data_IF_291149634565
#
_entry.id   IF_291149634565
#
_cell.length_a   1.000
_cell.length_b   1.000
_cell.length_c   1.000
_cell.angle_alpha   90.00
_cell.angle_beta   90.00
_cell.angle_gamma   90.00
#
_symmetry.space_group_name_H-M   'P 1'
#
loop_
_entity.id
_entity.type
_entity.pdbx_description
1 polymer ?
#
# COMPACT_ATOMS: atom_id res chain seq x y z
N UNK A 1 -16.81 -19.80 6.11
CA UNK A 1 -16.81 -18.16 6.04
C UNK A 1 -15.45 -18.41 6.21
N UNK A 2 -15.01 -17.60 5.04
CA UNK A 2 -13.74 -17.56 4.89
C UNK A 2 -13.69 -15.90 5.36
N UNK A 3 -12.61 -16.01 6.22
CA UNK A 3 -12.21 -14.40 6.82
C UNK A 3 -11.66 -13.78 5.78
N UNK A 4 -11.32 -12.88 5.40
CA UNK A 4 -10.77 -12.24 4.53
C UNK A 4 -9.73 -10.94 5.51
N UNK A 5 -8.90 -10.87 5.28
CA UNK A 5 -7.67 -9.78 5.99
C UNK A 5 -7.06 -9.11 5.06
N UNK A 6 -6.92 -7.93 5.16
CA UNK A 6 -5.61 -7.46 4.60
C UNK A 6 -4.62 -6.82 5.04
N UNK A 7 -3.58 -7.08 4.47
CA UNK A 7 -2.16 -6.01 5.34
C UNK A 7 -1.87 -5.33 4.51
N UNK A 8 -0.95 -4.25 5.31
CA UNK A 8 -0.01 -2.96 4.05
C UNK A 8 1.49 -4.00 5.01
N UNK A 9 2.09 -4.01 4.24
CA UNK A 9 3.67 -4.56 4.11
C UNK A 9 4.75 -3.28 3.82
N UNK A 10 5.35 -2.52 4.69
CA UNK A 10 5.90 -1.57 4.47
C UNK A 10 7.80 -2.19 4.01
N UNK A 11 8.44 -1.35 3.73
CA UNK A 11 9.74 -2.00 3.39
C UNK A 11 10.78 -2.40 4.52
N UNK A 12 10.28 -2.04 5.65
CA UNK A 12 11.11 -2.38 6.96
C UNK A 12 10.69 -3.33 7.58
N UNK A 13 9.24 -4.24 6.80
CA UNK A 13 9.23 -5.38 7.16
C UNK A 13 8.05 -5.52 8.22
N UNK A 14 7.46 -4.03 8.85
CA UNK A 14 6.07 -3.60 9.28
C UNK A 14 4.66 -4.47 8.49
N UNK A 15 4.02 -4.21 9.45
CA UNK A 15 2.57 -5.06 8.69
C UNK A 15 1.61 -4.54 9.80
N UNK A 16 0.86 -3.77 9.02
CA UNK A 16 -0.24 -2.91 9.90
C UNK A 16 -1.23 -3.88 8.79
N UNK A 17 -2.73 -3.70 9.47
CA UNK A 17 -3.95 -4.51 9.06
C UNK A 17 -5.26 -3.23 8.36
N UNK A 18 -5.55 -3.31 7.38
CA UNK A 18 -5.93 -2.45 6.60
C UNK A 18 -7.55 -2.97 5.94
N UNK A 19 -8.58 -2.12 5.89
CA UNK A 19 -9.92 -2.19 5.42
C UNK A 19 -9.65 -2.16 4.12
N UNK A 20 -9.05 -1.17 3.75
CA UNK A 20 -8.58 -0.35 2.06
C UNK A 20 -8.16 -1.83 0.87
N UNK A 21 -9.00 -1.66 0.33
CA UNK A 21 -8.62 -2.65 -1.20
C UNK A 21 -7.85 -1.66 -1.84
N UNK A 22 -6.60 -2.34 -1.71
CA UNK A 22 -5.41 -1.04 -2.98
C UNK A 22 -5.30 -1.95 -3.90
N UNK A 23 -4.65 -1.35 -4.83
CA UNK A 23 -3.83 -2.02 -6.08
C UNK A 23 -2.96 -2.01 -6.73
N UNK A 24 -2.28 -2.80 -7.33
CA UNK A 24 -0.43 -2.72 -7.85
C UNK A 24 -0.12 -0.97 -8.31
N UNK A 25 0.57 -0.40 -8.40
CA UNK A 25 0.86 0.78 -8.76
C UNK A 25 -0.24 2.08 -7.59
N UNK A 26 -0.88 1.42 -6.80
CA UNK A 26 -1.85 2.76 -6.41
C UNK A 26 -0.75 3.29 -5.30
N UNK A 27 -0.88 4.49 -5.27
CA UNK A 27 -0.03 5.31 -4.55
C UNK A 27 -1.07 5.61 -2.95
N UNK A 28 -0.20 5.65 -2.01
CA UNK A 28 -0.82 5.28 -0.73
C UNK A 28 0.09 6.31 0.65
N UNK A 29 -1.12 6.71 1.42
CA UNK A 29 0.12 7.38 2.32
C UNK A 29 0.36 6.64 3.84
N UNK A 30 0.91 6.40 4.65
CA UNK A 30 1.51 5.78 5.52
C UNK A 30 0.43 4.86 6.43
N UNK A 31 -1.11 5.42 6.14
CA UNK A 31 -2.42 4.74 6.75
C UNK A 31 -2.82 3.53 6.09
N UNK A 32 -2.19 4.10 4.38
CA UNK A 32 -2.91 3.05 3.30
C UNK A 32 -4.49 3.45 2.85
N UNK A 33 -4.64 5.06 2.92
CA UNK A 33 -5.65 6.10 2.10
C UNK A 33 -4.76 6.62 0.86
N UNK A 34 -5.53 6.36 -0.53
CA UNK A 34 -5.08 6.50 -1.09
C UNK A 34 -4.73 7.89 -1.38
N UNK A 35 -3.30 8.13 -2.49
CA UNK A 35 -3.18 9.44 -3.00
C UNK A 35 -3.12 9.73 -4.30
N UNK A 36 -3.86 11.30 -4.62
CA UNK A 36 -3.83 11.19 -5.97
C UNK A 36 -3.11 12.32 -6.22
N UNK A 37 -2.74 11.98 -7.57
CA UNK A 37 -1.13 13.58 -7.87
C UNK A 37 -2.27 14.23 -8.50
N UNK A 38 -1.82 15.70 -8.42
CA UNK A 38 -0.81 16.25 -7.69
C UNK A 38 -0.77 16.42 -6.21
N UNK A 39 0.38 15.99 -5.27
CA UNK A 39 -0.24 15.83 -4.07
C UNK A 39 -0.23 17.22 -3.81
N UNK A 40 -1.05 17.50 -2.72
CA UNK A 40 -1.74 18.79 -1.99
C UNK A 40 -0.35 19.21 -1.26
N UNK A 41 0.51 18.28 -0.61
CA UNK A 41 1.37 18.58 0.62
C UNK A 41 2.63 17.82 -0.01
N UNK A 42 3.47 18.26 -0.38
CA UNK A 42 4.93 17.44 -0.85
C UNK A 42 6.07 16.67 0.15
N UNK A 43 5.25 16.79 1.75
CA UNK A 43 5.76 16.65 2.68
C UNK A 43 5.23 15.22 2.95
N UNK A 44 4.25 14.57 2.28
CA UNK A 44 3.76 13.72 2.45
C UNK A 44 4.56 12.41 2.02
N UNK A 45 4.57 11.17 2.94
CA UNK A 45 5.35 9.62 2.63
C UNK A 45 4.39 9.11 2.68
N UNK A 46 4.63 9.38 1.17
CA UNK A 46 3.68 8.52 0.01
C UNK A 46 4.64 6.98 0.19
N UNK A 47 3.29 6.07 -0.31
CA UNK A 47 4.10 4.68 -0.34
C UNK A 47 3.16 3.73 -1.99
N UNK A 48 3.97 3.28 -2.75
CA UNK A 48 3.36 2.43 -3.76
C UNK A 48 3.46 1.26 -3.16
N UNK A 49 2.12 0.70 -4.11
CA UNK A 49 2.03 -1.05 -4.15
C UNK A 49 2.58 -1.72 -5.20
N UNK A 50 3.63 -1.91 -4.81
CA UNK A 50 4.23 -2.69 -5.99
C UNK A 50 4.07 -4.35 -6.30
N UNK A 51 3.61 -4.71 -5.05
CA UNK A 51 3.01 -6.63 -5.61
C UNK A 51 2.21 -6.48 -4.17
N UNK A 52 1.00 -7.34 -4.81
CA UNK A 52 -0.09 -7.83 -4.21
C UNK A 52 0.31 -9.27 -4.31
N UNK A 53 -0.10 -10.12 -2.76
CA UNK A 53 0.19 -11.61 -2.77
C UNK A 53 -1.08 -12.30 -1.52
N UNK A 54 -1.81 -13.19 -2.34
CA UNK A 54 -3.09 -13.93 -2.07
C UNK A 54 -2.38 -14.72 -1.33
N UNK A 55 -2.66 -15.34 -0.06
CA UNK A 55 -2.49 -16.44 0.53
C UNK A 55 -3.30 -16.84 1.69
N UNK A 56 -4.12 -18.21 0.64
CA UNK A 56 -5.30 -18.64 1.39
C UNK A 56 -4.83 -19.93 2.41
N UNK A 57 -5.33 -19.99 3.23
CA UNK A 57 -4.87 -21.04 4.20
C UNK A 57 -6.28 -21.12 5.06
N UNK A 58 -6.62 -22.78 4.99
CA UNK A 58 -7.54 -23.11 6.24
C UNK A 58 -8.91 -22.27 6.19
N UNK A 59 -9.49 -21.39 5.30
CA UNK A 59 -10.91 -20.75 5.76
C UNK A 59 -10.50 -19.34 6.30
N UNK A 60 -9.24 -18.97 5.92
CA UNK A 60 -8.39 -17.40 5.94
C UNK A 60 -8.22 -16.99 4.92
N UNK A 61 -8.51 -15.88 4.04
CA UNK A 61 -7.70 -15.60 2.96
C UNK A 61 -7.04 -13.72 3.43
N UNK A 62 -5.60 -14.50 3.44
CA UNK A 62 -4.74 -13.16 3.87
C UNK A 62 -4.61 -12.00 2.42
N UNK A 63 -4.75 -11.28 2.42
CA UNK A 63 -4.09 -10.21 1.47
C UNK A 63 -3.32 -9.24 1.29
N UNK A 64 -1.65 -9.35 1.25
CA UNK A 64 -1.02 -8.94 1.86
C UNK A 64 -0.26 -7.32 0.52
N UNK A 65 -0.44 -6.54 0.47
CA UNK A 65 -0.07 -5.05 -0.51
C UNK A 65 1.22 -4.83 0.43
N UNK A 66 2.18 -5.44 -0.54
CA UNK A 66 3.85 -4.48 -0.47
C UNK A 66 3.95 -3.13 -1.30
N UNK A 67 4.54 -2.78 0.02
CA UNK A 67 4.79 -1.04 -0.45
C UNK A 67 5.94 -0.57 -0.71
N UNK A 68 6.58 0.00 -1.64
CA UNK A 68 7.68 0.77 -1.63
C UNK A 68 7.76 2.03 -1.45
N UNK A 69 8.58 2.93 -0.21
CA UNK A 69 8.73 4.26 -0.40
C UNK A 69 8.62 4.78 -1.60
N UNK A 70 7.94 6.13 -1.91
CA UNK A 70 8.18 6.66 -3.07
C UNK A 70 9.00 7.99 -3.00
N UNK A 71 9.99 8.27 -3.97
CA UNK A 71 10.36 9.85 -3.74
C UNK A 71 10.34 11.13 -4.19
N UNK A 72 10.36 11.27 -3.09
CA UNK A 72 9.60 13.12 -3.37
C UNK A 72 9.85 14.03 -4.84
N UNK A 73 11.08 13.26 -5.86
CA UNK A 73 11.13 13.50 -6.86
C UNK A 73 10.45 13.24 -7.98
N UNK A 74 9.85 11.36 -7.87
CA UNK A 74 8.71 11.02 -8.60
C UNK A 74 7.46 11.48 -8.00
N UNK A 75 7.42 12.17 -7.19
CA UNK A 75 5.78 12.55 -6.81
C UNK A 75 5.64 13.73 -7.68
N UNK A 76 6.58 14.73 -7.83
CA UNK A 76 6.75 16.07 -8.38
C UNK A 76 6.89 16.21 -9.76
N UNK A 77 6.59 15.31 -10.84
CA UNK A 77 6.64 14.76 -11.85
C UNK A 77 7.66 15.71 -13.03
N UNK A 78 8.80 15.12 -12.66
CA UNK A 78 10.13 15.67 -12.75
C UNK A 78 10.92 14.16 -13.75
N UNK A 79 10.14 14.11 -14.74
CA UNK A 79 11.61 13.45 -15.54
C UNK A 79 12.84 14.42 -16.33
#
# INVERSE_FOLDING_TARGET
MTIETSWLVYPDGDRQETTNSLRVNQLVDMNGFSLSLPLRDPHLIAYRVFKLRRLETRGELNIMYYLELVPVNELSGGW
#
